data_IF_647728106285
#
_entry.id   IF_647728106285
#
_cell.length_a   1.000
_cell.length_b   1.000
_cell.length_c   1.000
_cell.angle_alpha   90.00
_cell.angle_beta   90.00
_cell.angle_gamma   90.00
#
_symmetry.space_group_name_H-M   'P 1'
#
loop_
_entity.id
_entity.type
_entity.pdbx_description
1 polymer ?
#
# COMPACT_ATOMS: atom_id res chain seq x y z
N UNK A 1 -12.90 50.93 49.14
CA UNK A 1 -12.61 51.61 48.16
C UNK A 1 -11.35 51.10 47.74
N UNK A 2 -11.37 49.78 47.16
CA UNK A 2 -10.66 49.28 46.15
C UNK A 2 -11.65 48.43 44.92
N UNK A 3 -11.62 48.07 43.64
CA UNK A 3 -10.04 47.50 43.21
C UNK A 3 -10.56 47.88 41.68
N UNK A 4 -11.52 48.89 41.31
CA UNK A 4 -11.62 48.62 39.60
C UNK A 4 -10.26 48.69 38.92
N UNK A 5 -9.43 49.28 39.26
CA UNK A 5 -8.31 49.23 38.50
C UNK A 5 -7.07 47.62 38.40
N UNK A 6 -8.12 46.61 39.45
CA UNK A 6 -7.28 45.78 39.65
C UNK A 6 -8.09 44.39 38.77
N UNK A 7 -9.19 44.78 38.79
CA UNK A 7 -10.03 43.87 37.93
C UNK A 7 -10.04 44.37 36.69
N UNK A 8 -9.39 45.35 36.02
CA UNK A 8 -9.42 45.64 34.55
C UNK A 8 -7.77 44.87 34.24
N UNK A 9 -6.82 45.64 35.13
CA UNK A 9 -5.57 44.62 34.99
C UNK A 9 -5.77 42.63 34.73
N UNK A 10 -5.86 42.39 35.39
CA UNK A 10 -6.44 40.71 35.53
C UNK A 10 -7.40 40.45 34.13
N UNK A 11 -8.61 40.92 33.75
CA UNK A 11 -8.89 40.87 32.74
C UNK A 11 -8.16 41.28 31.50
N UNK A 12 -7.40 42.24 31.35
CA UNK A 12 -6.17 42.30 30.34
C UNK A 12 -5.32 41.14 30.46
N UNK A 13 -4.95 40.72 31.31
CA UNK A 13 -3.84 39.78 31.61
C UNK A 13 -4.11 38.69 30.88
N UNK A 14 -5.38 37.99 31.23
CA UNK A 14 -6.17 37.37 30.48
C UNK A 14 -6.50 37.15 30.07
N UNK A 15 -7.07 37.56 28.55
CA UNK A 15 -7.52 38.22 27.26
C UNK A 15 -6.30 38.28 26.34
N UNK A 16 -5.14 38.50 27.02
CA UNK A 16 -3.31 38.15 26.39
C UNK A 16 -3.58 37.06 26.37
N UNK A 17 -3.74 36.00 27.61
CA UNK A 17 -2.66 34.85 27.49
C UNK A 17 -3.99 33.67 26.91
N UNK A 18 -4.82 34.18 26.55
CA UNK A 18 -5.93 33.49 25.10
C UNK A 18 -5.64 33.69 24.27
N UNK A 19 -5.36 34.76 23.97
CA UNK A 19 -5.07 35.01 22.31
C UNK A 19 -3.70 34.78 22.30
N UNK A 20 -2.54 34.29 23.06
CA UNK A 20 -1.64 33.88 22.63
C UNK A 20 -1.48 32.60 23.18
N UNK A 21 -1.96 31.98 23.90
CA UNK A 21 -2.44 30.30 23.70
C UNK A 21 -3.61 30.31 21.94
N UNK A 22 -3.83 30.53 21.52
CA UNK A 22 -5.02 30.45 20.62
C UNK A 22 -3.91 30.74 19.48
N UNK A 23 -2.93 31.44 19.48
CA UNK A 23 -1.79 31.78 18.25
C UNK A 23 -0.95 30.69 18.52
N UNK A 24 -0.13 30.23 19.53
CA UNK A 24 0.64 28.93 19.63
C UNK A 24 0.12 27.67 19.11
N UNK A 25 -1.09 27.20 19.03
CA UNK A 25 -1.56 26.09 18.53
C UNK A 25 -1.83 26.20 16.81
N UNK A 26 -2.04 27.34 16.22
CA UNK A 26 -1.96 27.56 14.91
C UNK A 26 -0.99 27.62 14.32
N UNK A 27 0.04 27.40 14.91
CA UNK A 27 1.90 27.37 14.14
C UNK A 27 1.90 25.70 14.48
N UNK A 28 2.07 25.02 14.94
CA UNK A 28 2.12 23.51 14.75
C UNK A 28 2.58 22.49 13.63
N UNK A 29 3.21 23.11 12.45
CA UNK A 29 3.82 22.70 11.29
C UNK A 29 3.73 21.05 11.44
N UNK A 30 2.94 20.27 10.73
CA UNK A 30 3.06 18.87 10.94
C UNK A 30 4.43 18.30 10.71
N UNK A 31 4.58 17.39 11.71
CA UNK A 31 5.57 17.04 11.52
C UNK A 31 6.53 16.03 9.67
N UNK A 32 7.30 17.24 9.52
CA UNK A 32 7.37 16.64 7.83
C UNK A 32 7.80 15.09 8.06
N UNK A 33 6.77 14.15 7.99
CA UNK A 33 7.12 12.89 7.40
C UNK A 33 8.13 12.78 6.25
N UNK A 34 9.17 11.95 6.62
CA UNK A 34 10.30 11.84 5.86
C UNK A 34 9.48 10.82 4.63
N UNK A 35 9.79 11.20 3.49
CA UNK A 35 8.92 10.33 2.32
C UNK A 35 9.20 8.86 2.83
N UNK A 36 8.77 8.36 2.28
CA UNK A 36 8.66 6.74 2.46
C UNK A 36 9.81 6.33 0.89
N UNK A 37 10.92 5.37 1.43
CA UNK A 37 11.84 5.49 0.41
C UNK A 37 10.83 4.40 -0.82
N UNK A 38 11.13 4.41 -2.01
CA UNK A 38 10.25 3.77 -2.84
C UNK A 38 10.85 2.29 -3.10
N UNK A 39 12.62 2.26 -2.16
CA UNK A 39 13.24 0.82 -1.96
C UNK A 39 13.04 0.49 -0.95
N UNK A 40 12.18 -0.69 -1.14
CA UNK A 40 11.39 -1.40 0.08
C UNK A 40 12.61 -2.58 0.81
N UNK A 41 13.43 -2.53 0.15
CA UNK A 41 14.22 -3.57 0.57
C UNK A 41 15.21 -2.76 1.35
N UNK A 42 16.21 -1.83 1.46
CA UNK A 42 16.57 -0.91 2.32
C UNK A 42 16.32 -1.40 3.67
N UNK A 43 14.84 -1.53 4.26
CA UNK A 43 14.43 -2.10 5.28
C UNK A 43 14.20 -3.48 4.94
N UNK A 44 13.05 -4.13 4.47
CA UNK A 44 13.15 -5.30 4.60
C UNK A 44 13.63 -6.48 3.35
N UNK A 45 15.07 -6.49 3.44
CA UNK A 45 15.96 -6.97 2.49
C UNK A 45 15.84 -8.86 2.64
N UNK A 46 15.08 -9.68 3.80
CA UNK A 46 14.40 -10.31 3.44
C UNK A 46 13.28 -10.88 3.29
N UNK A 47 12.40 -10.12 2.96
CA UNK A 47 11.06 -9.97 2.31
C UNK A 47 11.01 -10.45 0.83
N UNK A 48 12.35 -9.15 0.58
CA UNK A 48 12.78 -8.85 -0.98
C UNK A 48 13.40 -10.36 -1.70
N UNK A 49 14.51 -10.70 -0.66
CA UNK A 49 14.84 -12.62 -1.26
C UNK A 49 13.63 -13.04 -1.57
N UNK A 50 12.90 -13.43 -0.83
CA UNK A 50 11.41 -14.16 -0.31
C UNK A 50 10.85 -14.04 -1.60
N UNK A 51 10.55 -13.13 -1.90
CA UNK A 51 9.45 -12.29 -2.87
C UNK A 51 10.37 -12.55 -4.58
N UNK A 52 11.58 -12.22 -4.87
CA UNK A 52 12.27 -12.83 -5.72
C UNK A 52 12.56 -13.78 -6.54
N UNK A 53 12.44 -14.87 -4.92
CA UNK A 53 12.14 -16.11 -5.50
C UNK A 53 10.74 -17.04 -5.35
N UNK A 54 9.76 -16.02 -5.45
CA UNK A 54 8.34 -16.97 -5.56
C UNK A 54 7.66 -16.56 -6.63
N UNK A 55 6.84 -17.43 -7.00
CA UNK A 55 6.08 -17.15 -8.65
C UNK A 55 5.42 -15.89 -8.50
N UNK A 56 5.69 -15.08 -7.36
CA UNK A 56 4.76 -13.64 -7.99
C UNK A 56 5.83 -12.44 -8.49
N UNK A 57 7.34 -12.65 -7.92
CA UNK A 57 8.43 -12.21 -8.19
C UNK A 57 8.80 -12.96 -9.27
N UNK A 58 8.99 -14.01 -10.20
CA UNK A 58 9.33 -14.54 -11.45
C UNK A 58 7.95 -14.68 -11.99
N UNK A 59 7.09 -13.83 -12.08
CA UNK A 59 5.87 -14.28 -13.07
C UNK A 59 6.06 -13.69 -14.12
N UNK A 60 7.11 -12.68 -15.04
CA UNK A 60 7.55 -12.43 -16.03
C UNK A 60 8.57 -13.43 -16.65
N UNK A 61 9.66 -13.37 -15.59
CA UNK A 61 10.59 -14.22 -16.54
C UNK A 61 10.38 -16.00 -16.16
N UNK A 62 9.45 -16.82 -15.64
CA UNK A 62 9.61 -18.18 -15.19
C UNK A 62 9.53 -18.53 -16.68
N UNK A 63 10.11 -19.52 -17.14
CA UNK A 63 10.51 -20.25 -18.04
C UNK A 63 9.60 -20.71 -18.79
N UNK A 64 8.35 -21.47 -18.02
CA UNK A 64 7.06 -21.91 -18.46
C UNK A 64 6.00 -20.96 -18.95
N UNK A 65 6.21 -19.99 -18.23
CA UNK A 65 5.17 -18.74 -19.04
C UNK A 65 5.91 -18.14 -19.76
N UNK A 66 7.10 -17.84 -20.23
CA UNK A 66 7.99 -17.42 -21.29
C UNK A 66 8.17 -18.40 -22.90
N UNK A 67 7.79 -19.92 -22.41
CA UNK A 67 7.81 -20.67 -23.52
C UNK A 67 6.56 -20.78 -23.96
N UNK A 68 5.52 -20.39 -23.26
CA UNK A 68 4.06 -20.48 -23.19
C UNK A 68 3.45 -18.82 -23.78
N UNK A 69 3.88 -18.03 -23.36
CA UNK A 69 3.69 -16.74 -23.78
C UNK A 69 4.33 -16.17 -25.42
N UNK A 70 5.66 -16.86 -26.02
CA UNK A 70 6.25 -17.18 -27.01
C UNK A 70 5.42 -17.96 -28.35
N UNK A 71 5.35 -19.17 -27.65
CA UNK A 71 4.27 -20.22 -28.59
C UNK A 71 3.48 -19.26 -29.29
N UNK A 72 2.36 -18.89 -28.32
CA UNK A 72 1.09 -17.61 -28.06
C UNK A 72 1.57 -16.49 -28.92
N UNK A 73 1.96 -16.27 -29.68
CA UNK A 73 2.74 -14.87 -30.28
C UNK A 73 3.34 -13.47 -29.34
N UNK A 74 2.99 -13.86 -28.40
CA UNK A 74 3.49 -12.57 -27.40
C UNK A 74 2.58 -11.95 -27.22
N UNK A 75 0.96 -12.10 -26.80
CA UNK A 75 -0.16 -11.35 -26.63
C UNK A 75 0.21 -11.05 -25.54
N UNK A 76 -0.19 -8.82 -25.77
CA UNK A 76 0.22 -8.11 -24.30
C UNK A 76 -0.97 -8.23 -23.51
N UNK A 77 -2.00 -8.86 -23.62
CA UNK A 77 -2.91 -8.99 -22.51
C UNK A 77 -2.46 -9.73 -21.32
N UNK A 78 -1.32 -10.62 -22.03
CA UNK A 78 -0.56 -11.58 -20.64
C UNK A 78 -0.39 -10.73 -19.59
N UNK A 79 0.46 -9.57 -20.33
CA UNK A 79 1.18 -8.98 -19.34
C UNK A 79 0.08 -7.70 -17.94
N UNK A 80 -0.92 -8.17 -18.43
CA UNK A 80 -2.09 -7.44 -17.26
C UNK A 80 -2.06 -8.45 -16.04
N UNK A 81 -1.47 -9.62 -15.56
CA UNK A 81 -1.23 -10.44 -14.74
C UNK A 81 0.35 -10.79 -14.66
N UNK A 82 1.17 -10.44 -15.54
CA UNK A 82 2.80 -11.02 -15.10
C UNK A 82 3.27 -9.90 -14.92
N UNK A 83 2.97 -8.43 -15.21
CA UNK A 83 3.98 -7.56 -14.56
C UNK A 83 2.97 -6.76 -13.87
N UNK A 84 3.82 -5.35 -13.05
CA UNK A 84 3.01 -4.36 -12.32
C UNK A 84 2.99 -3.07 -12.82
N UNK A 85 1.59 -2.75 -12.97
CA UNK A 85 1.52 -1.21 -13.99
C UNK A 85 1.14 -1.15 -15.50
N UNK A 86 0.59 -2.39 -15.30
CA UNK A 86 0.20 -2.75 -17.15
C UNK A 86 -0.47 -1.46 -17.30
N UNK A 87 -0.17 -0.69 -18.65
CA UNK A 87 -0.86 0.07 -19.18
C UNK A 87 -1.58 -0.59 -20.68
N UNK A 88 -3.01 -1.16 -20.81
CA UNK A 88 -3.40 -1.54 -21.95
C UNK A 88 -3.06 -0.92 -23.49
N UNK A 89 -3.13 0.29 -23.06
CA UNK A 89 -3.54 1.88 -24.32
C UNK A 89 -1.84 1.66 -24.77
N UNK A 90 -0.92 1.39 -24.30
CA UNK A 90 0.44 1.38 -24.58
C UNK A 90 1.34 0.14 -24.79
N UNK A 91 0.72 -0.56 -23.37
CA UNK A 91 1.46 -1.72 -23.43
C UNK A 91 2.72 -1.92 -22.92
N UNK A 92 2.85 -1.34 -21.73
CA UNK A 92 3.91 -0.43 -21.55
C UNK A 92 3.75 -0.94 -20.21
N UNK A 93 4.71 -1.13 -19.05
CA UNK A 93 4.40 -1.54 -17.44
C UNK A 93 5.37 -1.17 -16.93
N UNK A 94 5.20 -0.88 -14.94
CA UNK A 94 6.62 -0.11 -14.57
C UNK A 94 7.76 -0.87 -13.75
N UNK A 95 7.33 -2.10 -13.61
CA UNK A 95 7.81 -3.24 -13.31
C UNK A 95 7.70 -5.15 -13.77
N UNK A 96 8.65 -5.94 -13.57
CA UNK A 96 8.41 -6.91 -14.17
C UNK A 96 7.99 -7.73 -13.64
N UNK A 97 7.26 -8.56 -13.07
CA UNK A 97 6.63 -9.03 -12.13
C UNK A 97 5.42 -8.57 -11.77
N UNK A 98 4.93 -9.40 -10.32
CA UNK A 98 3.92 -8.88 -9.36
C UNK A 98 4.70 -8.19 -8.17
N UNK A 99 4.94 -6.95 -8.43
CA UNK A 99 6.06 -6.07 -7.59
C UNK A 99 4.79 -5.57 -6.21
N UNK A 100 5.67 -4.83 -5.31
CA UNK A 100 5.25 -4.94 -3.63
C UNK A 100 3.74 -4.28 -4.29
N UNK A 101 4.09 -2.75 -4.92
CA UNK A 101 2.64 -2.03 -5.20
C UNK A 101 1.87 -2.54 -5.93
N UNK A 102 1.80 -3.83 -6.56
CA UNK A 102 0.72 -4.84 -6.85
C UNK A 102 -0.45 -5.13 -6.04
N UNK A 103 0.16 -5.30 -4.44
CA UNK A 103 -0.61 -5.31 -2.72
C UNK A 103 -0.71 -4.27 -2.07
N UNK A 104 0.41 -3.77 -1.92
CA UNK A 104 0.85 -2.39 -0.99
C UNK A 104 0.22 -1.24 -1.56
N UNK A 105 -0.55 -0.49 -1.00
CA UNK A 105 -0.87 0.89 -1.31
C UNK A 105 0.21 1.62 -1.11
N UNK A 106 0.76 2.78 -1.81
CA UNK A 106 1.50 3.56 -1.66
C UNK A 106 1.01 5.06 -2.00
N UNK A 107 1.55 6.01 -1.09
CA UNK A 107 1.01 7.89 -1.18
C UNK A 107 0.98 7.93 0.31
N UNK A 108 -0.47 8.79 0.17
CA UNK A 108 -0.67 9.19 1.50
C UNK A 108 -1.47 8.31 2.12
N UNK A 109 -1.42 6.50 1.61
CA UNK A 109 -2.36 5.88 2.58
C UNK A 109 -0.92 5.25 3.45
N UNK A 110 0.00 5.19 2.78
CA UNK A 110 1.26 4.74 3.22
C UNK A 110 2.03 5.75 4.49
N UNK A 111 1.43 6.98 4.77
CA UNK A 111 1.98 7.80 5.03
C UNK A 111 2.49 7.58 6.52
N UNK A 112 1.97 6.43 7.29
CA UNK A 112 2.22 6.14 8.92
C UNK A 112 3.20 5.01 8.69
N UNK A 113 3.25 4.44 7.44
CA UNK A 113 4.60 3.53 7.86
C UNK A 113 6.11 4.45 8.19
N UNK A 114 6.76 3.61 9.52
CA UNK A 114 6.81 2.14 10.19
C UNK A 114 6.44 1.96 10.82
N UNK A 115 5.31 3.22 11.56
CA UNK A 115 4.89 2.60 12.93
C UNK A 115 3.32 2.12 12.42
N UNK A 116 2.78 2.17 11.75
CA UNK A 116 2.05 0.84 10.49
C UNK A 116 2.09 0.19 9.60
N UNK A 117 1.79 -0.52 9.84
CA UNK A 117 2.28 -2.12 8.77
C UNK A 117 1.62 -1.25 7.36
N UNK A 118 2.58 -1.30 6.11
CA UNK A 118 1.93 -0.91 5.22
C UNK A 118 0.58 -1.59 4.85
N UNK A 119 -0.20 -0.38 4.58
CA UNK A 119 -1.44 -0.99 3.71
C UNK A 119 -1.85 -2.04 2.75
N UNK A 120 -2.71 -2.62 2.32
CA UNK A 120 -2.93 -3.75 1.73
C UNK A 120 -3.88 -4.39 1.55
N UNK A 121 -4.16 -3.98 -0.05
CA UNK A 121 -5.84 -4.94 -0.26
C UNK A 121 -5.38 -6.67 -0.15
N UNK A 122 -5.84 -7.26 1.12
CA UNK A 122 -5.88 -8.80 1.21
C UNK A 122 -7.46 -9.05 0.75
N UNK A 123 -8.33 -8.53 0.27
CA UNK A 123 -9.26 -9.53 -0.31
C UNK A 123 -9.12 -10.51 -1.18
N UNK A 124 -10.02 -11.26 -1.51
CA UNK A 124 -9.73 -12.26 -2.63
C UNK A 124 -10.09 -12.23 -3.94
N UNK A 125 -10.34 -10.85 -3.89
CA UNK A 125 -11.16 -9.56 -4.87
C UNK A 125 -9.87 -9.44 -5.94
N UNK A 126 -8.79 -9.07 -4.87
CA UNK A 126 -7.45 -8.44 -5.26
C UNK A 126 -7.09 -9.70 -6.21
N UNK A 127 -7.05 -10.90 -5.34
CA UNK A 127 -6.00 -12.28 -5.79
C UNK A 127 -6.69 -12.61 -7.62
N UNK A 128 -7.70 -12.13 -7.40
CA UNK A 128 -8.97 -12.72 -8.08
C UNK A 128 -8.75 -11.76 -9.75
N UNK A 129 -8.07 -11.24 -9.51
CA UNK A 129 -7.46 -10.12 -10.58
C UNK A 129 -6.70 -11.07 -11.87
N UNK A 130 -6.07 -11.56 -11.32
CA UNK A 130 -4.89 -12.77 -12.12
C UNK A 130 -5.65 -14.21 -12.01
N UNK A 131 -5.89 -14.53 -10.70
CA UNK A 131 -6.10 -15.58 -10.18
C UNK A 131 -7.90 -16.08 -10.73
N UNK A 132 -8.27 -15.51 -11.96
CA UNK A 132 -9.82 -15.25 -12.56
C UNK A 132 -10.27 -16.71 -11.89
N UNK A 133 -10.28 -18.49 -12.59
CA UNK A 133 -10.74 -19.16 -12.81
C UNK A 133 -10.60 -19.47 -10.78
N UNK A 134 -9.61 -19.79 -10.36
CA UNK A 134 -9.20 -20.12 -9.21
C UNK A 134 -10.35 -19.75 -7.91
N UNK A 135 -10.44 -17.80 -8.66
CA UNK A 135 -11.38 -17.29 -7.51
C UNK A 135 -12.64 -17.71 -7.75
N UNK A 136 -12.84 -17.59 -9.14
CA UNK A 136 -14.37 -18.01 -9.42
C UNK A 136 -14.92 -19.36 -8.70
N UNK A 137 -13.49 -20.59 -8.69
CA UNK A 137 -14.09 -21.86 -7.78
C UNK A 137 -14.18 -21.44 -5.97
N UNK A 138 -12.92 -20.34 -5.52
CA UNK A 138 -12.71 -20.37 -4.05
C UNK A 138 -14.29 -19.69 -3.65
N UNK A 139 -15.13 -18.72 -4.76
CA UNK A 139 -16.71 -17.84 -4.23
C UNK A 139 -17.46 -18.75 -4.06
N UNK A 140 -17.70 -20.02 -4.36
CA UNK A 140 -18.83 -20.75 -4.32
C UNK A 140 -18.01 -22.15 -3.41
N UNK A 141 -17.10 -22.11 -2.91
CA UNK A 141 -16.45 -22.91 -2.06
C UNK A 141 -17.26 -22.33 -0.45
N UNK A 142 -17.05 -23.66 0.20
CA UNK A 142 -16.85 -23.09 1.90
C UNK A 142 -16.33 -22.22 2.00
N UNK A 143 -15.08 -22.22 1.51
CA UNK A 143 -14.29 -20.78 2.08
C UNK A 143 -14.25 -19.45 1.71
N UNK A 144 -14.92 -19.51 0.54
CA UNK A 144 -16.02 -18.58 -0.15
C UNK A 144 -17.16 -18.05 0.64
N UNK A 145 -17.66 -18.89 1.09
CA UNK A 145 -19.31 -18.88 1.76
C UNK A 145 -18.66 -18.08 3.42
N UNK A 146 -17.75 -18.62 3.95
CA UNK A 146 -17.15 -18.60 5.05
C UNK A 146 -16.35 -16.58 5.10
N UNK A 147 -16.31 -16.31 4.18
CA UNK A 147 -14.92 -14.63 3.79
C UNK A 147 -13.93 -15.47 4.00
N UNK A 148 -13.13 -16.59 3.79
CA UNK A 148 -11.85 -16.99 4.25
C UNK A 148 -11.11 -16.58 2.72
N UNK A 149 -10.21 -15.10 3.27
CA UNK A 149 -9.75 -14.78 1.90
C UNK A 149 -8.14 -15.61 1.83
N UNK A 150 -7.78 -15.67 0.85
CA UNK A 150 -6.54 -16.78 -0.12
C UNK A 150 -5.42 -16.42 0.95
N UNK A 151 -5.15 -15.05 1.51
CA UNK A 151 -4.12 -15.00 2.57
C UNK A 151 -4.38 -15.66 3.60
N UNK A 152 -5.10 -15.95 4.34
CA UNK A 152 -5.50 -16.55 5.12
C UNK A 152 -4.51 -17.78 4.84
N UNK A 153 -4.24 -18.63 4.01
CA UNK A 153 -3.49 -19.84 4.09
C UNK A 153 -2.39 -19.54 3.03
N UNK A 154 -2.51 -19.01 2.08
CA UNK A 154 -0.98 -18.61 0.97
C UNK A 154 -0.39 -17.16 1.51
N UNK A 155 1.07 -17.09 1.03
CA UNK A 155 1.41 -15.85 1.50
C UNK A 155 2.38 -15.43 0.19
N UNK A 156 1.87 -14.06 0.10
CA UNK A 156 2.50 -13.49 -1.41
C UNK A 156 4.12 -13.73 -1.53
N UNK A 157 4.37 -12.86 -0.37
CA UNK A 157 6.03 -13.29 -0.01
C UNK A 157 7.06 -14.42 -0.37
N UNK A 158 6.10 -15.29 -0.55
CA UNK A 158 7.01 -16.45 -0.12
C UNK A 158 6.32 -17.53 -1.44
N UNK A 159 5.21 -17.41 -1.94
CA UNK A 159 4.67 -18.44 -2.74
C UNK A 159 4.12 -17.77 -4.27
#
# INVERSE_FOLDING_TARGET
>A
MFTRWKQLLVGLGSAGLLVFLTVMVSEAKPLAQTPLPDDCQECHESIQIHWEESAHGQALSDPVFQAAWQDAGSPAECLACHTTGYDAATGAWEEEGIACAACHQMGDNSSHHPEQVMPTDVSSRACGTCHIDTHAEWEISAHGEGEMNCNRCHNPHTT
#
